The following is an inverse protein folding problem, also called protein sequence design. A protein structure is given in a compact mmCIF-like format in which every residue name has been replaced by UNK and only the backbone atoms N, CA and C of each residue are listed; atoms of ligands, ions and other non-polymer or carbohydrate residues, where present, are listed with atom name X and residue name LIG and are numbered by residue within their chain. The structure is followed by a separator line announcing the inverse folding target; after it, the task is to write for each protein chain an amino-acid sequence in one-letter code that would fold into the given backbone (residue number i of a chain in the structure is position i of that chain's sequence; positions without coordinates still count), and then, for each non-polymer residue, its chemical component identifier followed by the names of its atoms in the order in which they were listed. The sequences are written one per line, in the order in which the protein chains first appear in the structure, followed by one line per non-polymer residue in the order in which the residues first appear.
data_IF_586569182101
#
_entry.id   IF_586569182101
#
_cell.length_a   1.000
_cell.length_b   1.000
_cell.length_c   1.000
_cell.angle_alpha   90.00
_cell.angle_beta   90.00
_cell.angle_gamma   90.00
#
_symmetry.space_group_name_H-M   'P 1'
#
loop_
_entity.id
_entity.type
_entity.pdbx_description
1 polymer ?
#
# COMPACT_ATOMS: atom_id res chain seq x y z
N UNK A 1 -18.69 -5.40 21.40
CA UNK A 1 -19.25 -5.05 19.46
C UNK A 1 -18.09 -5.20 18.26
N UNK A 2 -18.98 -5.38 17.43
CA UNK A 2 -18.44 -5.95 16.41
C UNK A 2 -19.01 -5.10 14.64
N UNK A 3 -18.56 -5.29 13.73
CA UNK A 3 -19.31 -5.14 12.56
C UNK A 3 -18.44 -5.58 11.36
N UNK A 4 -18.82 -6.19 10.74
CA UNK A 4 -18.04 -6.64 9.26
C UNK A 4 -19.43 -6.61 7.82
N UNK A 5 -17.87 -6.43 6.92
CA UNK A 5 -18.43 -6.56 5.24
C UNK A 5 -17.67 -6.96 4.53
N UNK A 6 -18.33 -8.29 3.44
CA UNK A 6 -17.17 -9.25 2.52
C UNK A 6 -17.65 -8.36 1.38
N UNK A 7 -15.93 -8.45 1.16
CA UNK A 7 -16.47 -8.01 -0.21
C UNK A 7 -14.87 -9.64 -1.52
N UNK A 8 -15.30 -8.76 -2.16
CA UNK A 8 -14.77 -10.40 -3.70
C UNK A 8 -13.30 -9.58 -3.45
N UNK A 9 -12.94 -10.80 -3.77
CA UNK A 9 -11.29 -10.61 -4.31
C UNK A 9 -11.76 -10.76 -5.94
N UNK A 10 -11.00 -9.84 -6.70
CA UNK A 10 -11.37 -10.24 -7.78
C UNK A 10 -9.78 -10.45 -8.75
N UNK A 11 -9.70 -10.78 -9.70
CA UNK A 11 -8.77 -11.43 -10.30
C UNK A 11 -9.07 -10.76 -11.66
N UNK A 12 -8.40 -10.08 -12.02
CA UNK A 12 -9.03 -8.72 -13.13
C UNK A 12 -7.79 -8.81 -14.41
N UNK A 13 -7.78 -9.13 -15.51
CA UNK A 13 -6.18 -8.61 -16.61
C UNK A 13 -5.03 -9.40 -16.26
N UNK A 14 -5.51 -10.34 -15.47
CA UNK A 14 -4.24 -11.29 -14.73
C UNK A 14 -3.29 -10.34 -13.60
N UNK A 15 -4.55 -9.79 -12.99
CA UNK A 15 -4.24 -9.35 -11.54
C UNK A 15 -5.15 -9.58 -10.21
N UNK A 16 -4.74 -10.20 -9.34
CA UNK A 16 -5.54 -9.73 -8.32
C UNK A 16 -5.95 -8.35 -7.78
N UNK A 17 -6.64 -7.72 -7.43
CA UNK A 17 -7.11 -6.60 -6.90
C UNK A 17 -8.41 -6.41 -5.89
N UNK A 18 -8.33 -5.07 -5.24
CA UNK A 18 -10.04 -5.10 -5.05
C UNK A 18 -10.42 -3.38 -5.18
N UNK A 19 -11.53 -2.77 -5.36
CA UNK A 19 -11.41 -1.69 -5.96
C UNK A 19 -11.27 -0.76 -4.89
N UNK A 20 -10.96 0.22 -4.84
CA UNK A 20 -11.60 1.59 -4.36
C UNK A 20 -12.98 1.40 -3.90
N UNK A 21 -14.05 1.73 -4.50
CA UNK A 21 -15.19 1.75 -4.00
C UNK A 21 -15.75 0.84 -2.96
N UNK A 22 -15.45 -0.72 -3.49
CA UNK A 22 -15.38 -1.70 -2.37
C UNK A 22 -14.85 -1.55 -1.21
N UNK A 23 -13.58 -0.79 -1.18
CA UNK A 23 -13.14 -0.94 0.08
C UNK A 23 -14.01 0.26 1.22
N UNK A 24 -14.49 1.20 0.58
CA UNK A 24 -14.92 2.81 0.89
C UNK A 24 -16.14 2.03 1.39
N UNK A 25 -16.87 0.95 0.70
CA UNK A 25 -18.20 0.63 0.89
C UNK A 25 -17.70 -0.51 2.36
N UNK A 26 -16.81 -1.10 2.55
CA UNK A 26 -16.46 -2.19 3.28
C UNK A 26 -16.07 -1.24 4.45
N UNK A 27 -15.32 -0.17 4.28
CA UNK A 27 -15.31 0.61 5.90
C UNK A 27 -16.45 1.29 6.39
N UNK A 28 -17.70 1.61 5.45
CA UNK A 28 -19.01 2.36 5.65
C UNK A 28 -19.56 1.31 6.38
N UNK A 29 -20.02 -0.18 5.25
CA UNK A 29 -20.53 -1.31 5.98
C UNK A 29 -20.28 -1.66 7.36
N UNK A 30 -19.22 -1.97 7.98
CA UNK A 30 -18.81 -2.38 8.95
C UNK A 30 -18.78 -1.53 9.77
N UNK A 31 -18.57 -0.24 9.76
CA UNK A 31 -18.52 0.55 10.95
C UNK A 31 -20.09 1.06 11.39
N UNK A 32 -21.01 0.93 10.08
CA UNK A 32 -22.24 0.98 10.25
C UNK A 32 -23.40 -0.15 11.14
N UNK A 33 -22.41 -1.29 11.02
CA UNK A 33 -22.93 -2.66 11.48
C UNK A 33 -22.51 -2.38 13.15
N UNK A 34 -21.40 -2.01 13.01
CA UNK A 34 -20.66 -1.67 14.53
C UNK A 34 -21.21 -0.91 15.54
N UNK A 35 -21.85 0.11 15.07
CA UNK A 35 -23.14 0.54 15.74
C UNK A 35 -23.97 0.42 15.89
N UNK A 36 -24.61 -0.44 14.95
CA UNK A 36 -25.66 -1.03 15.45
C UNK A 36 -25.92 -2.07 16.60
N UNK A 37 -24.70 -2.70 16.50
CA UNK A 37 -24.28 -4.01 17.42
C UNK A 37 -23.91 -3.02 19.22
N UNK A 38 -23.22 -2.16 18.97
CA UNK A 38 -23.29 -1.68 20.14
C UNK A 38 -24.63 -0.91 20.49
N UNK A 39 -25.32 -0.25 20.06
CA UNK A 39 -26.78 -0.07 20.37
C UNK A 39 -27.40 -1.19 20.77
N UNK A 40 -27.55 -2.68 20.53
CA UNK A 40 -28.01 -3.76 20.62
C UNK A 40 -27.53 -3.81 21.90
N UNK A 41 -26.41 -4.39 22.31
CA UNK A 41 -25.69 -5.13 23.13
C UNK A 41 -25.51 -3.95 24.54
N UNK A 42 -25.67 -2.59 24.79
CA UNK A 42 -25.15 -1.78 25.34
C UNK A 42 -25.86 -0.80 25.73
N UNK A 43 -27.19 -0.37 24.39
CA UNK A 43 -27.99 0.17 24.62
C UNK A 43 -27.45 1.99 24.82
N UNK A 44 -26.67 2.03 24.19
CA UNK A 44 -25.86 3.07 23.58
C UNK A 44 -25.29 3.72 22.35
N UNK A 45 -25.47 4.93 22.14
CA UNK A 45 -25.26 5.79 21.08
C UNK A 45 -23.54 5.96 20.66
N UNK A 46 -22.95 5.17 19.62
CA UNK A 46 -22.39 5.40 19.10
C UNK A 46 -21.61 6.45 18.36
N UNK A 47 -21.07 7.70 18.96
CA UNK A 47 -21.16 9.34 19.04
C UNK A 47 -19.53 9.36 18.55
N UNK A 48 -18.66 8.90 19.08
CA UNK A 48 -17.30 9.23 19.22
C UNK A 48 -16.60 8.39 20.08
N UNK A 49 -15.44 8.23 19.46
CA UNK A 49 -14.16 7.27 19.61
C UNK A 49 -12.99 8.25 19.94
N UNK A 50 -12.60 7.18 21.40
CA UNK A 50 -10.81 7.79 22.23
C UNK A 50 -9.81 7.47 21.09
N UNK A 51 -10.03 6.19 20.25
CA UNK A 51 -8.80 6.50 19.21
C UNK A 51 -9.45 5.36 18.31
N UNK A 52 -8.53 5.40 17.52
CA UNK A 52 -8.93 4.32 16.68
C UNK A 52 -7.40 3.75 15.57
N UNK A 53 -7.41 2.33 15.79
CA UNK A 53 -6.54 1.87 15.06
C UNK A 53 -6.33 1.01 13.71
N UNK A 54 -5.53 1.10 12.58
CA UNK A 54 -6.17 0.24 11.37
C UNK A 54 -5.30 -0.66 11.30
N UNK A 55 -5.34 -1.62 11.05
CA UNK A 55 -4.48 -2.98 10.44
C UNK A 55 -5.38 -3.78 9.16
N UNK A 56 -4.40 -3.63 7.98
CA UNK A 56 -4.60 -3.84 6.83
C UNK A 56 -3.72 -4.89 5.98
N UNK A 57 -3.41 -5.02 4.82
CA UNK A 57 -2.48 -5.52 4.13
C UNK A 57 -1.33 -4.57 4.03
N UNK A 58 0.10 -4.87 4.83
CA UNK A 58 1.23 -4.69 4.66
C UNK A 58 1.95 -4.36 3.76
N UNK A 59 1.19 -5.14 2.74
CA UNK A 59 2.03 -5.75 1.15
C UNK A 59 1.06 -5.03 0.34
N UNK A 60 1.93 -4.86 -1.43
CA UNK A 60 0.66 -4.38 -2.46
C UNK A 60 0.94 -3.21 -3.36
N UNK A 61 0.88 -3.03 -4.44
CA UNK A 61 0.91 -1.66 -4.66
C UNK A 61 0.15 -0.35 -5.08
N UNK A 62 -0.36 0.73 -4.50
CA UNK A 62 -0.93 1.62 -4.85
C UNK A 62 -0.44 2.96 -5.14
N UNK A 63 0.24 2.75 -6.56
CA UNK A 63 0.47 4.28 -7.08
C UNK A 63 -0.51 5.33 -7.03
N UNK A 64 -0.37 6.39 -6.69
CA UNK A 64 -1.00 7.66 -6.86
C UNK A 64 -0.37 8.62 -7.49
N UNK A 65 -1.59 9.76 -8.45
CA UNK A 65 -1.24 11.17 -8.56
C UNK A 65 -1.11 11.99 -7.97
N UNK A 66 -0.40 13.30 -8.50
CA UNK A 66 -0.58 14.43 -7.39
C UNK A 66 -2.19 14.57 -7.37
N UNK A 67 -3.19 14.49 -7.86
CA UNK A 67 -4.37 14.48 -7.52
C UNK A 67 -5.15 13.44 -6.45
N UNK A 68 -4.21 12.75 -5.91
CA UNK A 68 -4.55 11.69 -5.47
C UNK A 68 -5.68 10.31 -6.18
N UNK A 69 -5.46 9.80 -7.79
CA UNK A 69 -6.15 9.12 -8.26
C UNK A 69 -5.04 7.61 -8.40
N UNK A 70 -5.43 7.13 -8.59
CA UNK A 70 -5.07 5.56 -8.43
C UNK A 70 -4.34 5.47 -9.79
N UNK A 71 -3.74 5.09 -10.12
CA UNK A 71 -2.49 5.39 -11.89
C UNK A 71 -2.97 3.97 -11.92
N UNK A 72 -3.11 2.47 -11.44
CA UNK A 72 -3.72 1.26 -11.87
C UNK A 72 -4.17 0.57 -10.67
N UNK A 73 -4.61 -0.51 -11.02
CA UNK A 73 -5.46 -1.24 -9.94
C UNK A 73 -4.81 -1.81 -9.24
N UNK A 74 -5.13 -1.46 -7.95
CA UNK A 74 -4.71 -2.15 -6.75
C UNK A 74 -3.78 -3.36 -6.94
N UNK A 75 -2.80 -3.67 -6.78
CA UNK A 75 -2.31 -4.82 -6.84
C UNK A 75 -1.84 -5.46 -5.70
N UNK A 76 -2.70 -6.32 -5.30
CA UNK A 76 -2.97 -6.69 -3.51
C UNK A 76 -1.31 -7.87 -3.68
N UNK A 77 -0.89 -8.76 -2.03
CA UNK A 77 -0.13 -9.21 -2.27
C UNK A 77 -0.56 -11.17 -2.99
N UNK A 78 -1.35 -11.13 -3.13
CA UNK A 78 -1.48 -12.53 -4.12
C UNK A 78 -1.08 -12.35 -5.19
N UNK A 79 -0.58 -11.16 -5.44
CA UNK A 79 0.25 -11.67 -6.80
C UNK A 79 1.78 -11.43 -7.54
N UNK A 80 2.06 -12.31 -8.30
CA UNK A 80 3.46 -13.48 -7.93
C UNK A 80 3.76 -12.84 -9.60
N UNK A 81 3.57 -11.75 -10.28
CA UNK A 81 4.08 -11.25 -11.16
C UNK A 81 5.14 -10.71 -11.41
N UNK A 82 6.03 -10.38 -10.25
CA UNK A 82 7.10 -9.77 -9.76
C UNK A 82 8.49 -10.54 -9.78
N UNK A 83 8.49 -11.69 -10.20
CA UNK A 83 9.65 -12.74 -9.69
C UNK A 83 10.49 -11.88 -10.60
N UNK A 84 11.38 -11.40 -11.58
CA UNK A 84 12.45 -10.89 -12.00
C UNK A 84 12.50 -9.11 -11.52
N UNK A 85 11.84 -8.32 -11.14
CA UNK A 85 12.27 -7.65 -10.26
C UNK A 85 12.60 -8.25 -8.85
N UNK A 86 11.89 -8.58 -8.38
CA UNK A 86 12.15 -9.93 -7.02
C UNK A 86 13.81 -10.25 -7.33
N UNK A 87 14.03 -10.81 -8.07
CA UNK A 87 15.40 -11.61 -8.03
C UNK A 87 16.89 -10.19 -8.72
N UNK A 88 16.41 -9.60 -8.79
CA UNK A 88 17.54 -8.51 -9.27
C UNK A 88 17.45 -7.48 -8.15
N UNK A 89 16.43 -7.07 -7.40
CA UNK A 89 16.53 -6.45 -6.16
C UNK A 89 17.04 -7.62 -5.12
N UNK A 90 17.31 -8.49 -5.12
CA UNK A 90 17.84 -9.85 -3.59
C UNK A 90 19.45 -9.57 -4.69
N UNK A 91 19.52 -9.46 -5.57
CA UNK A 91 20.85 -9.11 -5.94
C UNK A 91 21.98 -7.88 -5.49
N UNK A 92 21.12 -7.05 -5.96
CA UNK A 92 21.31 -5.62 -5.35
C UNK A 92 21.90 -5.06 -4.15
N UNK A 93 20.56 -5.55 -3.68
CA UNK A 93 20.63 -5.18 -1.56
C UNK A 93 20.95 -5.91 -1.20
N UNK A 94 21.61 -7.35 -1.60
CA UNK A 94 21.77 -8.51 -0.36
C UNK A 94 21.07 -9.19 0.24
N UNK A 95 19.70 -8.96 0.16
CA UNK A 95 18.76 -8.53 0.87
C UNK A 95 17.33 -9.58 0.59
N UNK A 96 16.90 -10.06 1.15
CA UNK A 96 15.58 -10.79 1.05
C UNK A 96 14.48 -9.70 0.51
N UNK A 97 13.78 -9.72 -1.18
CA UNK A 97 12.74 -8.87 -1.38
C UNK A 97 11.70 -9.58 -1.95
N UNK A 98 10.71 -9.87 -1.26
CA UNK A 98 9.68 -11.04 -1.77
C UNK A 98 8.68 -10.32 -2.92
N UNK A 99 7.82 -11.39 -3.87
CA UNK A 99 7.87 -10.60 -4.98
C UNK A 99 6.32 -9.67 -4.51
N UNK A 100 5.92 -9.72 -2.77
CA UNK A 100 4.61 -9.02 -2.51
C UNK A 100 4.86 -7.94 -2.17
N UNK A 101 6.20 -7.63 -2.22
CA UNK A 101 6.38 -5.81 -1.52
C UNK A 101 6.05 -4.61 -2.67
N UNK A 102 6.19 -3.88 -2.11
CA UNK A 102 5.75 -2.69 -2.89
C UNK A 102 6.65 -2.64 -4.23
N UNK A 103 7.96 -2.67 -3.69
CA UNK A 103 9.24 -2.23 -4.06
C UNK A 103 9.38 -3.05 -5.65
N UNK A 104 8.88 -4.59 -4.97
CA UNK A 104 9.03 -5.16 -6.33
C UNK A 104 7.84 -4.86 -7.18
N UNK A 105 6.52 -4.68 -6.95
CA UNK A 105 6.02 -4.58 -7.98
C UNK A 105 5.93 -3.08 -8.74
N UNK A 106 6.92 -2.15 -8.05
CA UNK A 106 7.21 -0.73 -8.80
C UNK A 106 8.67 -0.97 -9.23
N UNK A 107 9.12 -1.95 -9.22
CA UNK A 107 10.31 -1.98 -10.49
C UNK A 107 10.07 -2.92 -11.42
N UNK A 108 9.15 -3.56 -11.22
CA UNK A 108 8.69 -4.37 -12.19
C UNK A 108 8.14 -3.38 -13.04
N UNK A 109 7.05 -2.82 -12.60
CA UNK A 109 6.46 -2.08 -13.64
C UNK A 109 7.41 -1.13 -14.52
N UNK A 110 8.41 -0.30 -13.56
CA UNK A 110 9.66 -0.03 -14.91
C UNK A 110 10.23 -0.80 -15.93
N UNK A 111 10.04 -2.18 -15.48
CA UNK A 111 11.31 -2.77 -16.58
C UNK A 111 10.26 -3.28 -17.22
N UNK A 112 8.82 -3.41 -17.41
CA UNK A 112 7.73 -3.57 -18.18
C UNK A 112 7.39 -2.05 -19.05
N UNK A 113 7.96 -1.11 -18.79
CA UNK A 113 7.88 0.24 -19.14
C UNK A 113 6.24 1.07 -19.01
N UNK A 114 5.99 0.66 -18.24
CA UNK A 114 4.51 0.85 -17.75
C UNK A 114 4.24 2.30 -17.68
N UNK A 115 3.59 3.18 -18.58
CA UNK A 115 3.55 4.40 -18.65
C UNK A 115 3.19 5.26 -17.24
N UNK A 116 2.37 4.55 -16.06
CA UNK A 116 2.27 5.45 -15.27
C UNK A 116 2.85 5.70 -14.22
N UNK A 117 4.57 5.01 -14.02
CA UNK A 117 5.50 5.05 -13.46
C UNK A 117 5.82 6.67 -13.03
N UNK A 118 5.84 7.25 -14.32
CA UNK A 118 6.42 8.80 -13.97
C UNK A 118 5.72 9.76 -13.81
N UNK A 119 4.41 9.13 -13.54
CA UNK A 119 3.41 9.97 -12.81
C UNK A 119 2.84 9.85 -11.70
N UNK A 120 3.68 9.01 -11.21
CA UNK A 120 3.66 8.53 -9.49
C UNK A 120 3.92 9.91 -8.38
N UNK A 121 3.29 10.21 -7.68
CA UNK A 121 3.49 11.01 -6.62
C UNK A 121 3.81 10.65 -5.48
N UNK A 122 3.19 9.29 -5.05
CA UNK A 122 3.50 8.76 -3.99
C UNK A 122 2.81 7.04 -3.94
N UNK A 123 2.85 6.67 -3.05
CA UNK A 123 2.73 4.96 -2.81
C UNK A 123 2.65 5.02 -1.66
N UNK A 124 1.32 3.55 -1.39
CA UNK A 124 1.35 3.57 -0.33
C UNK A 124 0.51 1.94 -0.21
N UNK A 125 0.46 1.48 1.07
CA UNK A 125 -0.66 0.29 0.90
C UNK A 125 -1.70 0.51 1.67
N UNK A 126 -2.68 -0.37 1.87
CA UNK A 126 -3.85 -0.68 2.28
C UNK A 126 -4.40 0.03 3.46
N UNK A 127 -3.37 -0.02 4.31
CA UNK A 127 -3.66 0.43 5.89
C UNK A 127 -3.27 2.43 5.89
N UNK A 128 -2.22 2.50 5.18
CA UNK A 128 -2.09 4.23 4.59
C UNK A 128 -2.91 4.99 4.27
N UNK A 129 -3.52 4.05 2.96
CA UNK A 129 -4.54 4.28 3.14
C UNK A 129 -5.76 5.02 3.43
N UNK A 130 -6.74 3.99 3.73
CA UNK A 130 -7.37 4.41 4.67
C UNK A 130 -7.05 5.24 5.63
N UNK A 131 -6.10 5.35 6.63
CA UNK A 131 -5.26 6.38 7.47
C UNK A 131 -5.86 7.76 6.75
N UNK A 132 -5.00 7.91 5.64
CA UNK A 132 -5.27 8.75 4.79
C UNK A 132 -6.59 9.38 4.58
N UNK A 133 -7.42 8.47 4.16
CA UNK A 133 -8.93 8.99 4.01
C UNK A 133 -9.41 9.51 5.13
N UNK A 134 -9.24 8.50 6.34
CA UNK A 134 -9.52 8.88 7.62
C UNK A 134 -9.17 10.51 7.90
N UNK A 135 -8.15 10.88 7.66
CA UNK A 135 -7.16 11.66 8.32
C UNK A 135 -6.55 13.19 7.30
N UNK A 136 -6.61 12.81 6.12
CA UNK A 136 -6.07 14.08 5.03
C UNK A 136 -4.73 13.34 4.96
N UNK A 137 -3.65 12.56 6.48
CA UNK A 137 -2.57 13.09 6.63
C UNK A 137 -1.56 11.51 5.67
N UNK A 138 -0.50 11.83 4.91
CA UNK A 138 0.30 10.83 4.43
C UNK A 138 1.36 10.57 5.25
N UNK A 139 1.21 9.23 6.20
CA UNK A 139 1.75 8.67 6.78
C UNK A 139 1.77 6.71 6.13
N UNK A 140 3.02 6.38 7.02
CA UNK A 140 3.01 5.50 7.08
C UNK A 140 3.57 4.56 8.07
N UNK A 141 3.16 3.81 8.45
CA UNK A 141 3.41 2.67 9.99
C UNK A 141 4.76 1.85 9.92
N UNK A 142 5.71 1.91 10.44
CA UNK A 142 6.66 1.45 10.79
C UNK A 142 6.67 -0.16 9.86
N UNK A 143 5.48 -0.54 10.39
CA UNK A 143 4.81 -1.87 10.01
C UNK A 143 4.84 -2.58 8.82
N UNK A 144 4.06 -1.32 8.02
CA UNK A 144 3.73 -1.29 6.64
C UNK A 144 4.72 -0.99 5.98
N UNK A 145 5.77 0.31 6.48
CA UNK A 145 7.01 0.19 6.14
C UNK A 145 7.85 -0.75 5.29
N UNK A 146 7.73 -1.33 6.42
CA UNK A 146 8.68 -2.82 6.22
C UNK A 146 8.17 -3.85 5.16
N UNK A 147 6.99 -3.79 4.78
CA UNK A 147 6.13 -4.86 3.51
C UNK A 147 6.46 -3.88 2.42
N UNK A 148 6.71 -2.49 2.26
CA UNK A 148 7.16 -1.77 1.26
C UNK A 148 8.40 -1.98 0.67
N UNK A 149 9.46 -1.42 1.42
CA UNK A 149 11.10 -1.68 1.86
C UNK A 149 11.45 -2.00 2.52
N UNK A 150 12.93 -2.25 2.63
CA UNK A 150 13.93 -2.28 3.73
C UNK A 150 14.26 -1.11 4.33
N UNK A 151 14.12 -1.63 5.98
CA UNK A 151 13.89 -0.90 7.23
C UNK A 151 14.99 -1.18 7.83
N UNK A 152 15.83 0.16 8.15
CA UNK A 152 16.77 0.28 9.18
C UNK A 152 15.69 0.39 10.82
N UNK A 153 16.28 -0.70 11.30
CA UNK A 153 15.11 -1.00 12.66
C UNK A 153 16.06 -0.08 13.91
N UNK A 154 17.18 0.70 13.31
CA UNK A 154 17.87 1.43 14.47
C UNK A 154 17.24 2.96 14.43
N UNK A 155 17.31 3.56 13.05
CA UNK A 155 16.87 4.43 13.13
C UNK A 155 15.54 4.81 12.51
N UNK A 156 15.06 3.38 12.30
CA UNK A 156 12.86 3.72 12.14
C UNK A 156 12.66 4.08 11.44
N UNK A 157 13.79 3.78 9.95
CA UNK A 157 13.04 4.31 8.54
C UNK A 157 13.71 3.45 7.30
N UNK A 158 13.69 3.63 6.38
CA UNK A 158 14.01 3.20 4.83
C UNK A 158 15.35 2.99 4.67
N UNK A 159 16.23 1.74 4.50
CA UNK A 159 17.84 1.99 4.57
C UNK A 159 18.24 2.96 3.68
N UNK A 160 19.10 3.28 4.03
CA UNK A 160 19.23 4.72 2.76
C UNK A 160 20.63 4.22 2.20
N UNK A 161 21.11 3.35 2.20
CA UNK A 161 22.11 2.79 1.19
C UNK A 161 21.42 2.12 0.08
N UNK A 162 20.04 1.29 0.51
CA UNK A 162 19.14 0.16 -0.38
C UNK A 162 18.87 1.34 -0.74
N UNK A 163 18.12 2.72 -0.13
CA UNK A 163 17.54 3.89 -1.04
C UNK A 163 18.21 4.09 -2.09
N UNK A 164 19.61 4.63 -1.82
CA UNK A 164 20.44 5.05 -2.85
C UNK A 164 20.57 4.40 -4.02
N UNK A 165 20.87 2.86 -3.71
CA UNK A 165 21.30 1.86 -4.84
C UNK A 165 20.40 1.65 -5.81
N UNK A 166 18.57 1.62 -5.20
CA UNK A 166 17.77 1.95 -6.16
C UNK A 166 17.54 3.24 -6.94
N UNK A 167 17.67 4.11 -6.43
CA UNK A 167 17.79 5.31 -7.31
C UNK A 167 18.95 5.90 -8.38
N UNK A 168 19.93 4.97 -8.21
CA UNK A 168 21.00 4.61 -9.29
C UNK A 168 20.34 3.48 -10.48
N UNK A 169 20.15 2.11 -9.80
CA UNK A 169 19.42 1.19 -10.76
C UNK A 169 18.45 2.43 -11.46
N UNK A 170 17.70 3.08 -11.10
CA UNK A 170 16.67 3.77 -12.13
C UNK A 170 17.31 5.15 -12.71
N UNK A 171 18.61 5.89 -12.21
CA UNK A 171 18.53 6.77 -12.80
C UNK A 171 18.22 7.29 -14.04
N UNK A 172 18.77 6.15 -15.17
CA UNK A 172 18.90 5.89 -16.73
C UNK A 172 17.59 6.73 -17.04
N UNK A 173 16.48 5.72 -16.62
CA UNK A 173 15.07 6.06 -16.79
C UNK A 173 14.43 7.29 -16.89
N UNK A 174 15.06 8.27 -15.91
CA UNK A 174 14.87 9.94 -16.02
C UNK A 174 13.47 10.54 -15.27
N UNK A 175 13.21 9.21 -14.59
CA UNK A 175 12.29 9.89 -14.01
C UNK A 175 12.03 11.03 -12.94
N UNK A 176 10.93 11.83 -12.93
CA UNK A 176 11.03 13.32 -12.40
C UNK A 176 11.20 13.03 -10.48
N UNK A 177 11.00 11.97 -9.77
CA UNK A 177 10.80 11.35 -8.77
C UNK A 177 12.39 10.50 -8.32
N UNK A 178 12.17 10.43 -6.87
CA UNK A 178 13.53 9.58 -6.26
C UNK A 178 12.46 8.97 -4.99
N UNK A 179 12.63 7.37 -5.18
CA UNK A 179 12.26 6.85 -4.09
C UNK A 179 12.18 7.19 -2.91
N UNK A 180 12.55 7.96 -2.07
CA UNK A 180 12.06 8.98 -0.69
C UNK A 180 10.63 9.97 -1.28
N UNK A 181 10.58 10.02 -2.43
CA UNK A 181 9.64 11.60 -2.72
C UNK A 181 8.12 10.94 -2.67
N UNK A 182 8.26 9.91 -2.79
CA UNK A 182 7.01 8.35 -3.77
C UNK A 182 6.35 7.73 -2.43
#
# INVERSE_FOLDING_TARGET
ASGSYEWENRYENGVWTYSLDDIHKGLQGSYSDLVKDVQEKYGVELTSVGALGISAMMHGYMPFDKEGNLLVPFRTWRNNITGEASEKLMELFQYNIPQRWSIAHLYQAILNGEEHVKDIDYMCTLEAYVHRMLTGKRVLGIGDAAGMFPVDSEKKDYNQEMVEKFDKLVESYGFPWKLRDI
#
